data_IF_285683247707
#
_entry.id   IF_285683247707
#
_cell.length_a   1.000
_cell.length_b   1.000
_cell.length_c   1.000
_cell.angle_alpha   90.00
_cell.angle_beta   90.00
_cell.angle_gamma   90.00
#
_symmetry.space_group_name_H-M   'P 1'
#
loop_
_entity.id
_entity.type
_entity.pdbx_description
1 polymer ?
#
# COMPACT_ATOMS: atom_id res chain seq x y z
N UNK A 1 11.48 -5.85 -0.91
CA UNK A 1 10.98 -4.59 -1.52
C UNK A 1 11.03 -4.42 -2.54
N UNK A 2 9.53 -4.70 -3.59
CA UNK A 2 10.34 -4.79 -5.44
C UNK A 2 9.53 -3.48 -6.02
N UNK A 3 10.07 -2.99 -6.91
CA UNK A 3 9.59 -1.73 -7.67
C UNK A 3 8.02 -2.18 -8.15
N UNK A 4 7.59 -0.75 -8.73
CA UNK A 4 6.23 -0.93 -9.02
C UNK A 4 6.03 -1.77 -10.58
N UNK A 5 7.01 -1.78 -11.48
CA UNK A 5 7.49 -2.42 -12.68
C UNK A 5 7.41 -3.92 -12.21
N UNK A 6 8.24 -4.24 -11.09
CA UNK A 6 8.23 -5.76 -11.25
C UNK A 6 6.84 -6.11 -10.16
N UNK A 7 6.60 -5.28 -9.56
CA UNK A 7 4.89 -5.70 -8.81
C UNK A 7 3.97 -5.99 -10.05
N UNK A 8 4.34 -5.14 -10.89
CA UNK A 8 2.87 -5.62 -12.19
C UNK A 8 3.38 -6.72 -12.43
N UNK A 9 4.44 -7.47 -12.93
CA UNK A 9 5.01 -8.16 -13.70
C UNK A 9 4.59 -9.43 -12.80
N UNK A 10 4.30 -9.70 -11.35
CA UNK A 10 4.63 -10.88 -10.62
C UNK A 10 2.79 -10.95 -10.38
N UNK A 11 2.20 -9.68 -9.99
CA UNK A 11 0.83 -10.09 -9.70
C UNK A 11 -0.07 -10.89 -10.72
N UNK A 12 -0.89 -11.59 -10.72
CA UNK A 12 -1.63 -12.22 -11.54
C UNK A 12 -3.11 -11.54 -11.15
N UNK A 13 -3.55 -11.05 -12.80
CA UNK A 13 -5.23 -10.93 -12.61
C UNK A 13 -5.96 -11.25 -11.65
N UNK A 14 -5.88 -11.85 -11.22
CA UNK A 14 -6.53 -12.83 -9.92
C UNK A 14 -6.10 -12.89 -8.18
N UNK A 15 -5.68 -11.56 -8.21
CA UNK A 15 -5.07 -11.99 -6.84
C UNK A 15 -5.73 -10.19 -6.12
N UNK A 16 -6.36 -10.82 -4.55
CA UNK A 16 -6.35 -9.57 -3.52
C UNK A 16 -5.11 -8.85 -3.09
N UNK A 17 -5.23 -7.63 -3.45
CA UNK A 17 -4.54 -6.59 -2.82
C UNK A 17 -4.45 -5.79 -1.78
N UNK A 18 -3.50 -5.23 -0.61
CA UNK A 18 -4.34 -4.38 0.30
C UNK A 18 -3.07 -3.29 0.09
N UNK A 19 -4.20 -1.79 0.12
CA UNK A 19 -3.16 -0.46 0.04
C UNK A 19 -2.80 -0.35 1.60
N UNK A 20 -2.12 0.53 2.02
CA UNK A 20 -1.63 1.68 3.20
C UNK A 20 -1.33 2.72 3.35
N UNK A 21 -2.26 3.36 3.40
CA UNK A 21 -1.72 4.47 3.91
C UNK A 21 -1.13 4.81 5.52
N UNK A 22 -0.06 5.20 5.78
CA UNK A 22 0.80 5.80 6.56
C UNK A 22 0.96 6.91 6.98
N UNK A 23 -0.33 6.87 7.78
CA UNK A 23 -0.28 8.01 8.53
C UNK A 23 0.88 8.01 9.71
N UNK A 24 0.25 9.41 10.63
CA UNK A 24 0.95 9.59 11.97
C UNK A 24 1.09 9.02 13.32
N UNK A 25 -0.31 8.56 13.04
CA UNK A 25 -0.98 8.25 14.63
C UNK A 25 -2.38 6.62 14.11
N UNK A 26 -2.80 7.02 12.46
CA UNK A 26 -3.37 5.98 12.39
C UNK A 26 -2.93 5.62 10.71
N UNK A 27 -3.08 4.25 10.87
CA UNK A 27 -3.20 3.36 9.06
C UNK A 27 -4.19 3.10 8.70
N UNK A 28 -4.20 3.66 7.55
CA UNK A 28 -5.85 3.21 6.61
C UNK A 28 -5.43 1.99 5.79
N UNK A 29 -6.23 1.04 5.97
CA UNK A 29 -5.94 -0.24 5.19
C UNK A 29 -7.12 -0.33 4.34
N UNK A 30 -6.83 -0.41 2.91
CA UNK A 30 -7.99 -0.73 2.05
C UNK A 30 -7.69 -2.25 1.79
N UNK A 31 -8.54 -2.52 0.74
CA UNK A 31 -8.66 -4.20 0.40
C UNK A 31 -8.81 -3.62 -1.17
N UNK A 32 -8.73 -4.30 -2.32
CA UNK A 32 -9.17 -5.07 -3.68
C UNK A 32 -9.48 -6.34 -3.47
N UNK A 33 -10.45 -6.05 -4.43
CA UNK A 33 -10.95 -7.37 -4.92
C UNK A 33 -10.18 -8.01 -5.84
N UNK A 34 -10.99 -9.68 -5.87
CA UNK A 34 -9.48 -10.36 -6.72
C UNK A 34 -9.36 -10.30 -7.88
N UNK A 35 -10.21 -9.52 -8.79
CA UNK A 35 -10.26 -8.88 -10.22
C UNK A 35 -9.83 -7.24 -10.04
N UNK A 36 -9.14 -6.90 -8.81
CA UNK A 36 -8.40 -6.03 -9.05
C UNK A 36 -9.03 -4.74 -9.42
N UNK A 37 -10.93 -4.86 -9.31
CA UNK A 37 -11.86 -4.03 -10.00
C UNK A 37 -11.95 -3.04 -9.31
N UNK A 38 -11.90 -3.00 -8.05
CA UNK A 38 -12.62 -2.25 -6.98
C UNK A 38 -11.80 -2.28 -5.49
N UNK A 39 -11.17 -1.05 -4.90
CA UNK A 39 -10.60 -1.05 -3.66
C UNK A 39 -11.97 -0.21 -2.55
N UNK A 40 -11.99 -0.95 -1.34
CA UNK A 40 -12.71 0.06 -0.39
C UNK A 40 -12.00 -0.50 0.70
N UNK A 41 -11.90 0.68 1.25
CA UNK A 41 -11.74 0.70 2.99
C UNK A 41 -11.91 -0.60 3.45
N UNK A 42 -11.26 -0.59 4.29
CA UNK A 42 -11.35 -2.76 4.93
C UNK A 42 -11.34 -1.88 6.72
N UNK A 43 -10.20 -1.30 7.16
CA UNK A 43 -9.93 -1.17 8.23
C UNK A 43 -8.67 0.10 8.55
N UNK A 44 -9.05 0.80 9.73
CA UNK A 44 -7.85 1.55 10.10
C UNK A 44 -7.46 1.25 11.47
N UNK A 45 -5.79 1.08 11.50
CA UNK A 45 -5.16 0.18 12.07
C UNK A 45 -4.57 1.65 13.08
N UNK A 46 -4.76 1.33 14.76
CA UNK A 46 -3.90 2.72 15.22
C UNK A 46 -2.86 2.31 15.09
N UNK A 47 -1.27 3.40 14.92
CA UNK A 47 -0.18 3.04 15.25
C UNK A 47 -0.17 3.01 16.65
N UNK A 48 0.32 1.91 17.16
CA UNK A 48 0.55 2.14 18.68
C UNK A 48 2.21 1.25 19.12
N UNK A 49 2.51 0.39 18.52
CA UNK A 49 3.74 -0.27 17.74
C UNK A 49 3.70 -1.24 16.85
N UNK A 50 4.92 -1.25 16.16
CA UNK A 50 5.55 -1.99 14.90
C UNK A 50 4.83 -3.35 14.81
N UNK A 51 5.14 -3.86 16.42
CA UNK A 51 4.78 -5.57 16.29
C UNK A 51 3.55 -5.54 16.09
N UNK A 52 2.46 -4.88 17.24
CA UNK A 52 1.13 -4.89 16.25
C UNK A 52 0.60 -4.95 15.20
N UNK A 53 1.15 -3.88 14.25
CA UNK A 53 0.93 -3.55 13.19
C UNK A 53 1.37 -4.71 12.52
N UNK A 54 2.35 -5.26 12.15
CA UNK A 54 2.86 -6.40 11.78
C UNK A 54 1.88 -7.78 12.30
N UNK A 55 1.75 -7.84 13.30
CA UNK A 55 0.68 -8.70 13.40
C UNK A 55 -0.73 -8.60 12.78
N UNK A 56 -1.26 -7.91 12.71
CA UNK A 56 -2.72 -7.34 12.56
C UNK A 56 -2.60 -7.36 10.73
N UNK A 57 -1.28 -6.94 9.88
CA UNK A 57 -1.14 -6.85 8.77
C UNK A 57 -0.65 -8.85 8.46
N UNK A 58 -0.36 -9.73 9.06
CA UNK A 58 -0.66 -10.91 9.07
C UNK A 58 -1.67 -11.84 8.92
N UNK A 59 -2.48 -11.47 9.89
CA UNK A 59 -3.65 -11.83 10.46
C UNK A 59 -4.53 -11.41 9.10
N UNK A 60 -4.74 -10.18 8.07
CA UNK A 60 -5.22 -9.66 7.02
C UNK A 60 -4.98 -10.67 6.27
N UNK A 61 -3.68 -10.33 6.09
CA UNK A 61 -2.94 -11.09 4.76
C UNK A 61 -3.09 -13.00 4.38
N UNK A 62 -3.60 -13.15 5.50
CA UNK A 62 -3.58 -15.10 6.22
C UNK A 62 -5.52 -14.80 5.61
N UNK A 63 -6.10 -14.07 6.26
CA UNK A 63 -7.59 -14.30 6.00
C UNK A 63 -8.29 -13.70 4.85
N UNK A 64 -7.66 -12.96 4.00
CA UNK A 64 -8.02 -12.56 3.22
C UNK A 64 -7.16 -12.95 1.74
N UNK A 65 -6.45 -13.78 1.69
CA UNK A 65 -5.37 -14.24 0.96
C UNK A 65 -4.71 -13.40 0.16
N UNK A 66 -3.95 -12.72 0.65
CA UNK A 66 -3.51 -11.05 -0.04
C UNK A 66 -2.48 -11.62 -1.10
N UNK A 67 -1.66 -11.14 -1.71
CA UNK A 67 -0.91 -11.56 -2.51
C UNK A 67 0.24 -10.53 -3.11
N UNK A 68 -0.18 -8.87 -2.38
CA UNK A 68 0.49 -7.94 -2.38
C UNK A 68 -0.10 -6.63 -1.32
N UNK A 69 1.12 -6.01 -1.68
CA UNK A 69 0.53 -4.77 -0.69
C UNK A 69 1.46 -3.51 -1.09
N UNK A 70 0.82 -2.54 -1.15
CA UNK A 70 1.15 -1.30 -2.39
C UNK A 70 0.92 0.00 -0.70
N UNK A 71 1.66 0.60 -0.83
CA UNK A 71 2.18 1.85 0.27
C UNK A 71 2.64 3.13 -0.46
N UNK A 72 1.59 4.04 -0.01
CA UNK A 72 1.44 5.40 -0.45
C UNK A 72 2.47 6.11 0.00
N UNK A 73 3.49 6.66 -0.63
CA UNK A 73 5.08 7.42 -0.52
C UNK A 73 5.01 8.63 -0.62
N UNK A 74 4.51 9.65 0.22
CA UNK A 74 4.60 11.35 0.35
C UNK A 74 5.94 11.51 -0.18
N UNK A 75 6.52 11.58 -1.63
CA UNK A 75 7.72 12.15 -2.21
C UNK A 75 6.73 13.79 -2.71
N UNK A 76 7.80 14.67 -1.94
CA UNK A 76 7.72 15.93 -2.71
C UNK A 76 7.56 16.38 -3.80
N UNK A 77 6.63 16.84 -4.39
CA UNK A 77 6.42 17.68 -6.01
C UNK A 77 7.76 17.68 -6.50
N UNK A 78 9.12 18.42 -6.25
CA UNK A 78 10.23 18.41 -6.53
C UNK A 78 11.24 17.17 -6.66
N UNK A 79 10.53 16.06 -6.37
CA UNK A 79 11.09 14.76 -6.13
C UNK A 79 12.25 14.83 -4.86
N UNK A 80 12.01 15.70 -3.95
CA UNK A 80 13.00 15.61 -2.56
C UNK A 80 12.06 14.89 -1.69
N UNK A 81 12.82 13.96 -0.99
CA UNK A 81 12.39 12.95 0.65
C UNK A 81 12.17 13.85 1.85
N UNK A 82 11.41 13.96 2.32
CA UNK A 82 10.82 15.00 3.54
C UNK A 82 10.72 13.88 4.62
N UNK A 83 10.87 14.49 5.68
CA UNK A 83 10.76 13.39 7.19
C UNK A 83 9.75 12.48 7.28
N UNK A 84 8.81 12.64 6.22
CA UNK A 84 7.10 12.18 5.88
C UNK A 84 7.60 10.88 5.33
N UNK A 85 8.35 11.43 4.16
CA UNK A 85 8.68 9.99 3.19
C UNK A 85 9.50 9.38 3.90
N UNK A 86 10.71 9.37 4.64
CA UNK A 86 11.79 8.72 5.51
C UNK A 86 10.71 7.60 6.49
N UNK A 87 9.78 8.24 7.30
CA UNK A 87 9.15 7.56 8.18
C UNK A 87 8.08 6.51 7.37
N UNK A 88 7.69 6.84 6.70
CA UNK A 88 7.08 5.68 5.63
C UNK A 88 8.34 4.89 4.59
N UNK A 89 9.31 4.79 4.64
CA UNK A 89 10.05 3.86 4.34
C UNK A 89 10.56 3.07 4.86
N UNK A 90 10.97 3.65 5.87
CA UNK A 90 11.66 2.81 7.36
C UNK A 90 10.34 1.51 7.80
N UNK A 91 9.20 2.51 8.23
CA UNK A 91 7.81 1.34 8.20
C UNK A 91 7.55 0.78 7.12
N UNK A 92 7.94 1.17 5.87
CA UNK A 92 7.62 0.13 4.62
C UNK A 92 8.34 -0.82 4.50
N UNK A 93 10.18 -0.83 4.86
CA UNK A 93 11.14 -1.92 5.39
C UNK A 93 10.40 -3.07 6.13
N UNK A 94 10.15 -2.37 7.26
CA UNK A 94 9.96 -3.36 8.88
C UNK A 94 8.62 -4.16 8.01
N UNK A 95 7.73 -3.50 7.36
CA UNK A 95 6.47 -4.64 6.80
C UNK A 95 7.33 -5.36 5.91
N UNK A 96 8.05 -4.87 4.93
CA UNK A 96 8.70 -6.04 3.52
C UNK A 96 9.49 -7.08 4.27
N UNK A 97 10.22 -6.70 5.56
CA UNK A 97 11.22 -8.09 5.90
C UNK A 97 10.37 -8.99 6.98
N UNK A 98 8.77 -8.76 7.51
CA UNK A 98 8.26 -9.53 7.96
C UNK A 98 6.97 -10.28 7.65
N UNK A 99 6.49 -9.47 6.32
CA UNK A 99 5.62 -10.32 5.44
C UNK A 99 6.11 -11.26 4.20
N UNK A 100 5.20 -12.13 4.24
CA UNK A 100 5.77 -13.26 3.19
C UNK A 100 4.83 -12.55 1.32
N UNK A 101 4.34 -11.49 1.70
CA UNK A 101 3.74 -11.07 0.07
C UNK A 101 4.52 -9.76 -0.26
N UNK A 102 4.75 -10.01 -1.37
CA UNK A 102 5.48 -8.57 -2.46
C UNK A 102 4.70 -7.00 -1.59
N UNK A 103 5.84 -6.51 -1.40
CA UNK A 103 5.73 -5.00 -0.68
C UNK A 103 5.90 -3.88 -2.16
N UNK A 104 5.46 -3.04 -2.48
CA UNK A 104 6.01 -1.43 -3.13
C UNK A 104 5.05 -0.43 -2.89
N UNK A 105 6.66 0.46 -2.95
CA UNK A 105 5.72 2.31 -2.59
C UNK A 105 5.38 2.61 -4.01
N UNK A 106 3.96 3.00 -3.61
CA UNK A 106 3.85 4.28 -4.93
C UNK A 106 4.22 5.69 -4.51
N UNK A 107 4.89 6.07 -5.55
CA UNK A 107 4.68 7.21 -5.69
C UNK A 107 3.74 8.41 -6.04
N UNK A 108 3.05 9.23 -4.77
CA UNK A 108 1.97 10.18 -4.73
C UNK A 108 1.84 11.15 -5.90
N UNK A 109 3.15 11.87 -5.79
CA UNK A 109 3.24 12.87 -7.19
C UNK A 109 1.97 12.91 -8.68
N UNK A 110 2.31 11.92 -8.55
CA UNK A 110 1.23 11.85 -9.78
C UNK A 110 -0.42 11.76 -9.73
N UNK A 111 -0.48 12.24 -8.27
CA UNK A 111 -2.26 12.42 -8.17
C UNK A 111 -2.93 13.17 -9.40
N UNK A 112 -2.25 13.93 -9.83
CA UNK A 112 -2.89 15.49 -10.64
C UNK A 112 -3.05 14.72 -12.40
N UNK A 113 -1.70 13.95 -13.31
CA UNK A 113 -1.91 13.47 -13.93
C UNK A 113 -2.38 11.84 -14.24
N UNK A 114 -1.75 11.47 -13.27
CA UNK A 114 -1.88 9.54 -13.52
C UNK A 114 -3.15 9.16 -13.61
N UNK A 115 -4.14 9.63 -13.80
CA UNK A 115 -5.85 8.81 -14.49
C UNK A 115 -5.25 8.31 -15.57
N UNK A 116 -4.47 8.37 -16.60
CA UNK A 116 -4.30 8.05 -18.06
C UNK A 116 -3.36 6.39 -17.91
N UNK A 117 -2.84 5.98 -16.75
CA UNK A 117 -1.58 4.64 -17.83
C UNK A 117 -1.23 3.93 -16.40
N UNK A 118 -2.07 4.02 -15.47
CA UNK A 118 -2.43 2.78 -14.18
C UNK A 118 -3.40 1.81 -14.55
N UNK A 119 -3.55 0.69 -14.68
CA UNK A 119 -4.70 0.20 -14.70
C UNK A 119 -5.31 0.41 -13.26
N UNK A 120 -6.72 0.36 -13.72
CA UNK A 120 -8.24 0.43 -12.83
C UNK A 120 -7.54 0.32 -11.63
N UNK A 121 -7.43 -0.88 -10.99
CA UNK A 121 -7.04 -1.43 -10.15
C UNK A 121 -6.35 -0.51 -9.07
N UNK A 122 -4.99 -0.61 -9.08
CA UNK A 122 -3.91 0.05 -8.67
C UNK A 122 -4.06 0.91 -8.34
N UNK A 123 -5.19 2.79 -9.14
CA UNK A 123 -5.50 3.26 -9.33
C UNK A 123 -6.99 3.71 -8.03
N UNK A 124 -7.41 2.39 -8.14
CA UNK A 124 -8.90 2.57 -7.17
C UNK A 124 -8.18 2.16 -6.07
N UNK A 125 -7.09 1.58 -5.35
CA UNK A 125 -6.38 0.95 -4.01
C UNK A 125 -5.87 2.61 -3.49
N UNK A 126 -5.39 3.70 -4.87
CA UNK A 126 -4.85 4.85 -4.19
C UNK A 126 -6.10 5.88 -3.63
N UNK A 127 -6.99 5.68 -4.76
CA UNK A 127 -8.12 6.43 -4.21
C UNK A 127 -9.07 6.22 -2.53
N UNK A 128 -8.99 4.81 -2.40
CA UNK A 128 -9.60 3.87 -1.00
C UNK A 128 -8.10 4.42 0.11
N UNK A 129 -6.63 4.14 -0.37
CA UNK A 129 -5.50 5.16 0.54
C UNK A 129 -5.80 6.11 0.92
N UNK A 130 -6.46 6.83 0.01
CA UNK A 130 -6.43 8.55 0.76
C UNK A 130 -8.10 9.15 1.23
N UNK A 131 -8.74 7.93 1.05
CA UNK A 131 -10.08 8.25 2.32
C UNK A 131 -10.23 7.81 3.38
N UNK A 132 -9.83 7.14 4.30
CA UNK A 132 -9.54 6.43 5.27
C UNK A 132 -8.95 7.53 6.16
#
# INVERSE_FOLDING_TARGET
MITIEEFKKKQSETSRLIGLDLGSKRIGVSICDEKQSIATPFKTINKTNNDDLINELKKIIEENNIKGIIIGYPINMDGSLGPSAQSVSDVSKNIDQNVDVDVCLWDERLSTVGHLIYPVSLMLMFLSVKKT
#
